data_IF_331639106860
#
_entry.id   IF_331639106860
#
_cell.length_a   1.000
_cell.length_b   1.000
_cell.length_c   1.000
_cell.angle_alpha   90.00
_cell.angle_beta   90.00
_cell.angle_gamma   90.00
#
_symmetry.space_group_name_H-M   'P 1'
#
loop_
_entity.id
_entity.type
_entity.pdbx_description
1 polymer ?
#
# COMPACT_ATOMS: atom_id res chain seq x y z
N UNK A 1 -13.82 6.60 6.29
CA UNK A 1 -12.90 5.96 5.73
C UNK A 1 -11.96 4.81 6.70
N UNK A 2 -11.87 3.89 6.13
CA UNK A 2 -11.09 2.91 6.74
C UNK A 2 -9.63 3.40 6.63
N UNK A 3 -8.89 3.01 8.05
CA UNK A 3 -7.54 3.38 8.01
C UNK A 3 -6.51 2.74 7.16
N UNK A 4 -6.87 1.66 6.17
CA UNK A 4 -6.32 0.74 5.09
C UNK A 4 -6.70 1.55 3.52
N UNK A 5 -7.38 2.42 3.93
CA UNK A 5 -8.35 3.40 2.61
C UNK A 5 -7.20 4.60 2.87
N UNK A 6 -6.48 4.80 3.94
CA UNK A 6 -6.10 6.14 4.36
C UNK A 6 -4.65 5.96 4.17
N UNK A 7 -3.78 4.67 4.29
CA UNK A 7 -2.72 4.55 3.86
C UNK A 7 -2.65 4.25 2.37
N UNK A 8 -3.60 3.31 2.04
CA UNK A 8 -3.42 3.82 0.08
C UNK A 8 -3.51 4.75 -0.49
N UNK A 9 -4.22 5.84 0.44
CA UNK A 9 -4.44 7.51 -0.01
C UNK A 9 -3.19 8.10 -0.14
N UNK A 10 -2.57 8.33 0.92
CA UNK A 10 -1.04 8.45 1.42
C UNK A 10 0.11 7.98 0.12
N UNK A 11 -0.19 6.50 0.04
CA UNK A 11 0.68 5.64 -0.76
C UNK A 11 0.81 6.62 -2.32
N UNK A 12 -0.74 6.65 -2.78
CA UNK A 12 -1.11 7.15 -3.97
C UNK A 12 -0.42 8.70 -4.14
N UNK A 13 -0.35 9.62 -2.54
CA UNK A 13 0.09 10.89 -3.39
C UNK A 13 1.15 11.13 -3.04
N UNK A 14 2.15 9.99 -2.19
CA UNK A 14 3.33 9.61 -2.66
C UNK A 14 3.84 9.39 -4.13
N UNK A 15 3.60 8.30 -4.87
CA UNK A 15 3.51 7.61 -6.06
C UNK A 15 3.01 9.22 -7.23
N UNK A 16 2.42 9.95 -7.04
CA UNK A 16 2.36 11.47 -7.46
C UNK A 16 2.69 11.87 -7.58
N UNK A 17 3.37 12.48 -6.58
CA UNK A 17 4.53 13.42 -5.83
C UNK A 17 5.42 12.95 -6.85
N UNK A 18 6.20 11.87 -6.71
CA UNK A 18 7.06 10.99 -7.35
C UNK A 18 7.20 10.81 -8.88
N UNK A 19 5.83 10.91 -9.57
CA UNK A 19 5.57 10.82 -10.96
C UNK A 19 5.95 9.30 -11.08
N UNK A 20 5.89 8.38 -10.12
CA UNK A 20 5.55 6.77 -10.50
C UNK A 20 4.28 6.42 -10.80
N UNK A 21 4.02 5.29 -11.29
CA UNK A 21 3.05 4.51 -11.73
C UNK A 21 2.76 3.68 -9.66
N UNK A 22 1.34 3.94 -9.64
CA UNK A 22 0.42 3.38 -8.59
C UNK A 22 -0.61 2.51 -8.55
N UNK A 23 -0.75 1.00 -8.56
CA UNK A 23 -2.01 0.54 -8.71
C UNK A 23 -2.13 0.03 -7.10
N UNK A 24 -4.02 -0.04 -7.20
CA UNK A 24 -4.08 -1.42 -5.87
C UNK A 24 -5.04 -2.54 -6.78
N UNK A 25 -5.21 -3.60 -5.94
CA UNK A 25 -5.69 -5.03 -6.62
C UNK A 25 -6.23 -4.96 -5.41
N UNK A 26 -8.27 -5.06 -5.57
CA UNK A 26 -8.85 -5.90 -3.84
C UNK A 26 -9.38 -6.89 -4.10
N UNK A 27 -8.95 -7.69 -5.40
CA UNK A 27 -8.88 -8.78 -5.96
C UNK A 27 -8.63 -9.88 -5.59
N UNK A 28 -8.80 -10.56 -4.65
CA UNK A 28 -8.55 -12.24 -4.51
C UNK A 28 -7.41 -12.23 -3.58
N UNK A 29 -7.28 -11.82 -2.78
CA UNK A 29 -6.58 -12.65 -1.79
C UNK A 29 -7.63 -13.29 -0.70
N UNK A 30 -6.73 -14.91 0.16
CA UNK A 30 -7.40 -15.55 0.78
C UNK A 30 -7.27 -14.57 2.23
N UNK A 31 -8.73 -14.10 2.66
CA UNK A 31 -9.21 -13.09 3.57
C UNK A 31 -9.12 -11.69 3.79
N UNK A 32 -9.22 -11.09 2.27
CA UNK A 32 -9.58 -9.80 1.99
C UNK A 32 -8.10 -8.96 2.19
N UNK A 33 -7.31 -9.48 2.15
CA UNK A 33 -6.09 -8.67 1.47
C UNK A 33 -5.87 -7.73 0.43
N UNK A 34 -5.41 -6.77 0.20
CA UNK A 34 -5.21 -5.92 -0.96
C UNK A 34 -3.44 -6.27 -1.38
N UNK A 35 -3.73 -5.97 -2.51
CA UNK A 35 -2.22 -5.72 -3.11
C UNK A 35 -1.89 -4.58 -3.75
N UNK A 36 -0.69 -3.94 -3.44
CA UNK A 36 -0.38 -2.62 -3.84
C UNK A 36 1.05 -2.87 -4.88
N UNK A 37 1.16 -1.99 -5.83
CA UNK A 37 2.38 -1.83 -6.56
C UNK A 37 2.37 -0.18 -6.37
N UNK A 38 4.02 -0.08 -6.48
CA UNK A 38 4.70 1.31 -6.46
C UNK A 38 5.62 1.54 -7.42
N UNK A 39 6.14 2.11 -8.13
CA UNK A 39 6.82 1.91 -9.49
C UNK A 39 6.88 0.52 -9.71
N UNK A 40 8.29 -0.37 -9.48
CA UNK A 40 8.44 -1.59 -9.94
C UNK A 40 8.62 -2.45 -8.78
N UNK A 41 7.54 -2.09 -7.77
CA UNK A 41 7.62 -2.83 -6.63
C UNK A 41 6.41 -3.01 -6.25
N UNK A 42 6.17 -4.12 -5.32
CA UNK A 42 4.77 -4.35 -5.22
C UNK A 42 4.67 -5.10 -3.56
N UNK A 43 3.36 -4.87 -2.63
CA UNK A 43 3.28 -5.98 -1.49
C UNK A 43 1.73 -5.99 -1.38
N UNK A 44 1.37 -6.69 -0.22
CA UNK A 44 0.53 -7.11 0.10
C UNK A 44 0.09 -6.00 1.48
N UNK A 45 -0.86 -5.80 1.62
CA UNK A 45 -1.52 -5.43 2.68
C UNK A 45 -2.78 -5.84 3.21
N UNK A 46 -2.42 -6.30 4.47
CA UNK A 46 -3.61 -6.97 5.57
C UNK A 46 -5.13 -6.64 5.01
N UNK A 47 -6.25 -7.22 5.49
CA UNK A 47 -7.51 -6.68 5.74
C UNK A 47 -7.60 -5.75 7.10
N UNK A 48 -6.95 -5.90 7.31
CA UNK A 48 -7.12 -5.32 9.09
C UNK A 48 -6.14 -3.52 9.25
N UNK A 49 -6.78 -2.91 10.04
CA UNK A 49 -6.07 -2.35 10.64
C UNK A 49 -4.35 -1.81 9.85
N UNK A 50 -3.91 -0.84 9.45
CA UNK A 50 -2.53 -1.02 8.94
C UNK A 50 -1.79 -0.32 10.44
N UNK A 51 -1.10 -0.59 11.40
CA UNK A 51 -0.69 -0.11 12.33
C UNK A 51 0.71 0.61 11.97
N UNK A 52 1.13 1.58 12.48
CA UNK A 52 2.32 2.51 12.43
C UNK A 52 3.97 1.29 11.66
N UNK A 53 4.15 -0.08 12.63
CA UNK A 53 5.24 -0.83 12.71
C UNK A 53 4.97 -1.17 11.37
N UNK A 54 3.56 -1.95 11.42
CA UNK A 54 3.19 -2.90 9.65
C UNK A 54 3.09 -1.67 8.36
N UNK A 55 3.02 -0.70 8.76
CA UNK A 55 2.88 0.50 7.72
C UNK A 55 4.49 0.97 7.00
N UNK A 56 5.81 0.48 8.15
CA UNK A 56 6.95 0.77 7.66
C UNK A 56 7.34 -0.37 7.06
N UNK A 57 6.96 -1.35 7.62
CA UNK A 57 7.66 -2.67 6.57
C UNK A 57 6.76 -2.53 5.37
N UNK A 58 5.84 -2.39 5.01
CA UNK A 58 5.39 -2.07 3.83
C UNK A 58 5.98 -0.55 3.08
N UNK A 59 6.08 0.40 3.20
CA UNK A 59 6.96 1.67 2.92
C UNK A 59 8.62 0.92 2.69
N UNK A 60 9.02 0.28 3.63
CA UNK A 60 10.43 -0.57 3.18
C UNK A 60 10.36 -1.37 1.96
N UNK A 61 9.79 -2.12 1.89
CA UNK A 61 9.44 -2.97 1.07
C UNK A 61 8.95 -2.41 -0.47
N UNK A 62 7.90 -1.39 -0.43
CA UNK A 62 8.04 -0.78 -1.47
C UNK A 62 9.14 0.39 -1.75
N UNK A 63 10.35 0.62 -1.25
CA UNK A 63 11.16 1.32 -1.53
C UNK A 63 11.02 2.44 -1.06
N UNK A 64 10.09 3.09 -0.17
CA UNK A 64 9.94 4.76 0.36
C UNK A 64 10.70 5.11 1.65
N UNK A 65 11.66 3.93 2.39
CA UNK A 65 12.02 4.28 3.12
C UNK A 65 13.19 2.84 3.74
#
# INVERSE_FOLDING_TARGET
>A
MDKRDRFIAELRQEAKIRGVFFRVSKSRGKGGHATVWFADRFTTLPSREIDPKTAAKIRKALGLT
#
